data_IF_128458884706
#
_entry.id   IF_128458884706
#
_cell.length_a   1.000
_cell.length_b   1.000
_cell.length_c   1.000
_cell.angle_alpha   90.00
_cell.angle_beta   90.00
_cell.angle_gamma   90.00
#
_symmetry.space_group_name_H-M   'P 1'
#
loop_
_entity.id
_entity.type
_entity.pdbx_description
1 polymer ?
#
# COMPACT_ATOMS: atom_id res chain seq x y z
N UNK A 1 9.53 33.10 24.40
CA UNK A 1 10.22 32.27 23.38
C UNK A 1 8.97 31.99 22.55
N UNK A 2 9.28 31.86 21.55
CA UNK A 2 7.99 31.48 20.59
C UNK A 2 7.80 29.99 20.15
N UNK A 3 6.50 29.91 20.67
CA UNK A 3 6.08 28.73 20.09
C UNK A 3 6.21 28.49 18.81
N UNK A 4 6.90 27.26 18.25
CA UNK A 4 7.22 26.93 16.87
C UNK A 4 5.87 25.82 16.86
N UNK A 5 4.78 26.40 16.57
CA UNK A 5 3.63 25.21 15.82
C UNK A 5 4.69 24.29 15.06
N UNK A 6 4.86 23.14 15.12
CA UNK A 6 5.44 22.52 14.05
C UNK A 6 4.36 22.14 12.67
N UNK A 7 4.74 22.63 12.25
CA UNK A 7 3.37 22.52 10.67
C UNK A 7 3.32 20.33 10.80
N UNK A 8 2.46 19.84 10.37
CA UNK A 8 2.01 19.03 10.03
C UNK A 8 2.06 18.51 8.89
N UNK A 9 3.14 17.35 8.26
CA UNK A 9 3.47 16.63 7.26
C UNK A 9 2.35 17.33 6.45
N UNK A 10 2.52 17.93 4.93
CA UNK A 10 1.13 17.14 4.11
C UNK A 10 1.21 15.89 3.78
N UNK A 11 -0.04 15.65 4.11
CA UNK A 11 -0.22 14.26 2.98
C UNK A 11 -1.28 13.91 2.13
N UNK A 12 -0.83 13.07 1.06
CA UNK A 12 -1.78 13.11 0.29
C UNK A 12 -2.08 11.70 -0.63
N UNK A 13 -3.49 11.74 -0.34
CA UNK A 13 -3.94 10.51 -0.78
C UNK A 13 -4.20 10.53 -2.43
N UNK A 14 -3.40 9.10 -2.81
CA UNK A 14 -2.76 8.66 -4.19
C UNK A 14 -3.35 7.86 -4.46
N UNK A 15 -4.50 7.36 -4.18
CA UNK A 15 -5.43 6.00 -4.63
C UNK A 15 -5.82 6.44 -5.57
N UNK A 16 -6.21 7.33 -6.40
CA UNK A 16 -6.15 7.80 -7.52
C UNK A 16 -4.92 7.67 -8.42
N UNK A 17 -4.07 7.17 -8.36
CA UNK A 17 -2.66 7.95 -9.00
C UNK A 17 -2.20 6.30 -9.75
N UNK A 18 -2.36 6.03 -10.63
CA UNK A 18 -2.26 5.02 -11.29
C UNK A 18 -0.81 4.71 -11.29
N UNK A 19 -0.39 5.54 -12.06
CA UNK A 19 0.58 5.64 -12.38
C UNK A 19 2.14 4.93 -11.07
N UNK A 20 1.73 5.73 -9.92
CA UNK A 20 2.39 5.19 -8.43
C UNK A 20 1.83 4.08 -8.32
N UNK A 21 0.68 3.49 -8.32
CA UNK A 21 0.46 1.92 -8.18
C UNK A 21 0.61 1.38 -9.16
N UNK A 22 0.89 1.05 -10.70
CA UNK A 22 1.49 0.56 -10.94
C UNK A 22 3.17 0.36 -11.24
N UNK A 23 3.83 1.61 -10.89
CA UNK A 23 5.31 1.60 -10.16
C UNK A 23 5.69 0.32 -9.22
N UNK A 24 4.61 0.29 -7.85
CA UNK A 24 4.81 -0.32 -6.61
C UNK A 24 4.09 -1.47 -7.17
N UNK A 25 3.40 -1.85 -8.00
CA UNK A 25 3.40 -3.00 -8.48
C UNK A 25 4.04 -3.99 -8.87
N UNK A 26 4.98 -3.03 -10.00
CA UNK A 26 5.79 -3.97 -10.36
C UNK A 26 7.30 -4.22 -9.91
N UNK A 27 7.56 -3.55 -8.49
CA UNK A 27 8.03 -3.73 -7.79
C UNK A 27 7.70 -4.88 -6.62
N UNK A 28 7.10 -4.96 -6.52
CA UNK A 28 6.31 -5.62 -5.72
C UNK A 28 5.95 -7.31 -6.93
N UNK A 29 6.06 -7.39 -8.27
CA UNK A 29 5.78 -8.32 -8.44
C UNK A 29 7.18 -8.91 -8.66
N UNK A 30 8.37 -8.33 -8.50
CA UNK A 30 9.90 -8.88 -8.31
C UNK A 30 10.01 -9.36 -7.05
N UNK A 31 9.04 -9.64 -6.00
CA UNK A 31 9.42 -10.60 -4.83
C UNK A 31 8.32 -11.60 -4.72
N UNK A 32 8.04 -11.55 -6.05
CA UNK A 32 7.03 -12.80 -6.55
C UNK A 32 7.87 -14.70 -6.98
N UNK A 33 7.62 -15.26 -6.53
CA UNK A 33 8.38 -16.51 -7.09
C UNK A 33 7.37 -17.35 -7.71
N UNK A 34 7.52 -17.72 -9.11
CA UNK A 34 7.18 -18.60 -9.87
C UNK A 34 7.06 -20.19 -9.37
N UNK A 35 6.29 -20.86 -9.01
CA UNK A 35 5.66 -22.49 -8.63
C UNK A 35 5.45 -22.24 -7.13
N UNK A 36 5.59 -21.11 -6.64
CA UNK A 36 4.96 -21.10 -4.97
C UNK A 36 3.95 -20.07 -4.70
N UNK A 37 3.99 -18.51 -5.49
CA UNK A 37 3.42 -17.39 -5.42
C UNK A 37 2.43 -17.53 -7.11
N UNK A 38 2.64 -18.05 -8.09
CA UNK A 38 2.27 -18.34 -9.17
C UNK A 38 2.52 -19.48 -9.61
N UNK A 39 1.75 -19.79 -11.10
CA UNK A 39 2.38 -20.49 -11.86
C UNK A 39 2.15 -19.79 -13.64
N UNK A 40 1.25 -18.50 -13.95
CA UNK A 40 0.92 -17.83 -14.66
C UNK A 40 0.23 -16.40 -13.79
N UNK A 41 0.95 -15.10 -14.68
CA UNK A 41 0.95 -14.04 -14.48
C UNK A 41 -0.32 -13.40 -14.81
N UNK A 42 -1.15 -13.92 -15.84
CA UNK A 42 -2.64 -14.08 -16.53
C UNK A 42 -3.75 -13.49 -15.89
N UNK A 43 -3.67 -12.30 -15.94
CA UNK A 43 -5.01 -11.70 -14.92
C UNK A 43 -5.18 -11.62 -13.69
N UNK A 44 -2.91 -11.40 -13.38
CA UNK A 44 -3.31 -10.93 -12.04
C UNK A 44 -4.17 -9.70 -12.24
N UNK A 45 -4.55 -9.48 -10.69
CA UNK A 45 -4.97 -8.48 -9.83
C UNK A 45 -4.32 -7.46 -8.86
N UNK A 46 -3.99 -5.86 -8.92
CA UNK A 46 -3.23 -5.42 -7.87
C UNK A 46 -4.19 -4.56 -7.41
N UNK A 47 -5.00 -4.82 -6.49
CA UNK A 47 -5.74 -4.50 -5.20
C UNK A 47 -5.24 -3.09 -4.22
N UNK A 48 -4.96 -1.93 -4.30
CA UNK A 48 -4.90 -1.38 -3.06
C UNK A 48 -6.08 -0.65 -1.98
N UNK A 49 -5.86 -1.22 -0.65
CA UNK A 49 -6.41 -0.38 0.49
C UNK A 49 -6.50 0.28 0.89
N UNK A 50 -5.23 1.02 0.92
CA UNK A 50 -4.43 2.43 1.22
C UNK A 50 -3.35 2.67 0.58
N UNK A 51 -2.74 4.08 -0.21
CA UNK A 51 -2.15 4.75 -0.88
C UNK A 51 -1.99 6.00 -0.63
N UNK A 52 -1.05 6.90 0.41
CA UNK A 52 -0.76 7.89 0.24
C UNK A 52 0.55 8.30 0.50
N UNK A 53 0.63 9.51 0.19
CA UNK A 53 2.31 10.26 -0.03
C UNK A 53 2.35 11.26 1.23
N UNK A 54 3.20 10.95 1.64
CA UNK A 54 3.62 11.68 2.99
C UNK A 54 4.78 12.52 2.98
N UNK A 55 4.72 13.84 2.96
CA UNK A 55 5.97 14.21 3.41
C UNK A 55 7.10 14.62 4.36
N UNK A 56 8.09 14.08 3.58
CA UNK A 56 9.15 13.69 4.68
C UNK A 56 9.19 12.37 5.05
N UNK A 57 8.51 11.17 4.65
CA UNK A 57 8.36 10.34 4.56
C UNK A 57 8.63 9.22 3.62
N UNK A 58 7.15 9.85 2.80
CA UNK A 58 7.54 9.09 1.37
C UNK A 58 6.21 8.59 1.26
N UNK A 59 6.60 7.34 0.08
CA UNK A 59 5.63 6.73 -0.38
C UNK A 59 4.52 5.61 1.15
N UNK A 60 3.09 5.45 1.68
CA UNK A 60 3.05 4.56 2.33
C UNK A 60 1.55 3.80 1.39
N UNK A 61 1.41 2.48 1.44
CA UNK A 61 0.76 1.58 0.98
C UNK A 61 0.19 0.47 1.56
N UNK A 62 -0.64 0.01 1.70
CA UNK A 62 -1.28 -1.23 1.73
C UNK A 62 -1.97 -1.37 0.53
N UNK A 63 -1.72 -3.24 0.25
CA UNK A 63 -2.08 -3.34 -0.88
C UNK A 63 -1.98 -4.94 -1.04
N UNK A 64 -2.56 -5.86 -2.04
CA UNK A 64 -2.85 -6.77 -2.48
C UNK A 64 -2.73 -7.52 -3.91
N UNK A 65 -1.59 -8.46 -3.88
CA UNK A 65 -1.48 -9.12 -5.36
C UNK A 65 -1.96 -10.49 -5.53
N UNK A 66 -3.35 -10.66 -6.40
CA UNK A 66 -4.17 -12.03 -6.59
C UNK A 66 -3.78 -12.54 -7.80
N UNK A 67 -2.91 -14.08 -7.79
CA UNK A 67 -2.80 -14.57 -8.81
C UNK A 67 -3.14 -15.50 -8.83
N UNK A 68 -2.90 -16.61 -9.94
CA UNK A 68 -3.65 -18.26 -10.30
C UNK A 68 -3.76 -18.93 -8.84
N UNK A 69 -2.61 -18.50 -7.97
CA UNK A 69 -2.05 -19.48 -6.63
C UNK A 69 -3.10 -18.93 -4.96
N UNK A 70 -2.66 -17.96 -5.41
CA UNK A 70 -2.68 -17.23 -3.87
C UNK A 70 -2.88 -15.78 -4.03
N UNK A 71 -3.32 -15.14 -2.60
CA UNK A 71 -3.73 -13.58 -2.49
C UNK A 71 -2.81 -13.20 -1.49
N UNK A 72 -1.40 -12.37 -1.91
CA UNK A 72 -0.13 -11.95 -1.13
C UNK A 72 -0.85 -10.39 -0.60
N UNK A 73 -0.25 -10.25 0.41
CA UNK A 73 -0.04 -9.15 0.48
C UNK A 73 1.27 -8.08 1.72
N UNK A 74 1.01 -6.62 1.19
CA UNK A 74 2.36 -6.03 0.95
C UNK A 74 2.13 -4.68 1.39
N UNK A 75 3.27 -3.81 2.61
CA UNK A 75 2.96 -2.75 2.72
C UNK A 75 4.49 -2.04 1.95
N UNK A 76 4.54 -0.66 1.25
CA UNK A 76 4.94 -0.12 0.99
C UNK A 76 5.22 1.20 1.72
N UNK A 77 6.68 1.24 3.08
CA UNK A 77 6.98 2.53 3.74
C UNK A 77 8.21 3.12 3.27
N UNK A 78 8.16 4.06 3.28
CA UNK A 78 8.98 5.26 2.02
C UNK A 78 9.87 4.57 1.20
N UNK A 79 10.59 4.02 1.21
CA UNK A 79 11.88 2.81 0.12
C UNK A 79 11.78 1.64 0.57
N UNK A 80 11.07 0.83 1.78
CA UNK A 80 10.81 -0.53 1.75
C UNK A 80 9.49 -0.70 0.90
N UNK A 81 9.75 -1.85 0.44
CA UNK A 81 8.82 -2.68 0.45
C UNK A 81 8.72 -4.04 0.99
N UNK A 82 7.42 -4.64 1.62
CA UNK A 82 7.99 -5.81 2.62
C UNK A 82 6.29 -6.57 2.20
N UNK A 83 6.63 -7.67 1.88
CA UNK A 83 5.61 -8.86 1.84
C UNK A 83 4.93 -8.82 3.09
N UNK A 84 3.48 -8.94 3.40
CA UNK A 84 3.33 -9.40 5.04
C UNK A 84 2.52 -10.66 5.40
N UNK A 85 2.67 -11.27 6.39
CA UNK A 85 1.69 -12.59 6.58
C UNK A 85 0.33 -11.97 7.17
N UNK A 86 -0.57 -11.84 6.19
CA UNK A 86 -1.85 -11.18 6.43
C UNK A 86 -2.93 -12.04 5.62
N UNK A 87 -3.62 -11.78 6.18
CA UNK A 87 -5.26 -12.61 5.45
C UNK A 87 -5.90 -11.50 5.77
N UNK A 88 -7.27 -11.36 4.44
CA UNK A 88 -8.17 -10.70 4.03
C UNK A 88 -8.50 -9.87 5.40
N UNK A 89 -9.04 -10.47 6.67
CA UNK A 89 -9.47 -9.55 7.62
C UNK A 89 -8.43 -8.56 8.13
N UNK A 90 -7.17 -9.02 8.49
CA UNK A 90 -6.24 -8.24 8.71
C UNK A 90 -5.92 -6.56 7.94
N UNK A 91 -5.75 -7.55 6.47
CA UNK A 91 -5.67 -6.18 5.07
C UNK A 91 -6.98 -5.25 5.65
N UNK A 92 -8.21 -5.89 5.49
CA UNK A 92 -9.29 -5.44 5.76
C UNK A 92 -9.48 -3.87 6.79
N UNK A 93 -9.15 -4.73 8.24
CA UNK A 93 -9.12 -3.74 9.08
C UNK A 93 -8.09 -2.85 9.42
N UNK A 94 -6.77 -2.76 8.96
CA UNK A 94 -5.51 -2.62 9.31
C UNK A 94 -5.66 -1.22 7.89
N UNK A 95 -6.34 -1.80 6.37
CA UNK A 95 -6.99 -0.63 5.64
C UNK A 95 -7.54 0.38 6.54
N UNK A 96 -9.16 -0.06 7.09
CA UNK A 96 -10.05 0.52 7.71
C UNK A 96 -8.95 1.74 9.16
N UNK A 97 -8.28 0.76 9.62
CA UNK A 97 -7.76 1.75 10.60
C UNK A 97 -6.35 2.61 9.99
N UNK A 98 -5.81 2.64 9.36
CA UNK A 98 -5.21 3.87 8.42
C UNK A 98 -5.60 4.76 7.89
N UNK A 99 -6.56 4.42 7.02
CA UNK A 99 -8.06 5.59 6.42
C UNK A 99 -8.50 6.34 7.24
N UNK A 100 -8.64 5.66 9.15
CA UNK A 100 -9.01 6.60 10.42
C UNK A 100 -8.11 7.44 10.37
N UNK A 101 -7.21 7.19 10.30
CA UNK A 101 -5.86 8.05 11.08
C UNK A 101 -5.52 9.21 10.16
N UNK A 102 -5.49 9.12 8.61
CA UNK A 102 -5.23 9.79 7.78
C UNK A 102 -6.37 10.31 6.89
N UNK A 103 -7.94 10.08 6.99
CA UNK A 103 -8.93 10.13 6.62
C UNK A 103 -9.95 10.61 7.54
N UNK A 104 -10.15 11.28 8.37
CA UNK A 104 -10.57 11.77 9.41
C UNK A 104 -11.42 12.78 8.49
N UNK A 105 -11.36 13.17 7.63
CA UNK A 105 -12.41 13.96 6.86
C UNK A 105 -12.31 13.60 5.20
N UNK A 106 -12.87 12.27 4.63
CA UNK A 106 -13.75 11.58 3.84
C UNK A 106 -14.67 11.47 3.59
N UNK A 107 -15.84 12.15 3.93
CA UNK A 107 -17.12 12.02 3.62
C UNK A 107 -17.74 13.86 3.93
#
# INVERSE_FOLDING_TARGET
MGLFKKKQPEERNEIGNRELKENIGNAALGLLKEGEDYDNLAGLTLQFGYLFVIEGHGVEALFKIITDKATLYFAAQGNQLMRLDFNEALFQSTTAGFLDLHGGNAQ
#
